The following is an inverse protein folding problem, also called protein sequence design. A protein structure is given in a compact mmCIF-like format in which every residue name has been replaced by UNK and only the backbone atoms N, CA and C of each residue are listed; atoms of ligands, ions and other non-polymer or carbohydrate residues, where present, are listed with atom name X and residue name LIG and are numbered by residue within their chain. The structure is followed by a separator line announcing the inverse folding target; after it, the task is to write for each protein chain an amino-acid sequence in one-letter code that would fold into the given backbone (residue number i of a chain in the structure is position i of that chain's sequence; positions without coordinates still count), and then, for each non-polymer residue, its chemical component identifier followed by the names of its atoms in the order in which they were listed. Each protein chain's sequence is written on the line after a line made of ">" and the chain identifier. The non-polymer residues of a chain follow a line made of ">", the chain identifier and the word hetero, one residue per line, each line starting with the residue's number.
data_IF_375096461775
#
_entry.id   IF_375096461775
#
_cell.length_a   1.000
_cell.length_b   1.000
_cell.length_c   1.000
_cell.angle_alpha   90.00
_cell.angle_beta   90.00
_cell.angle_gamma   90.00
#
_symmetry.space_group_name_H-M   'P 1'
#
loop_
_entity.id
_entity.type
_entity.pdbx_description
1 polymer ?
#
# COMPACT_ATOMS: atom_id res chain seq x y z
N UNK A 1 30.94 34.50 -14.34
CA UNK A 1 30.66 33.54 -14.78
C UNK A 1 29.93 32.05 -13.86
N UNK A 2 31.14 31.62 -13.10
CA UNK A 2 31.22 30.76 -12.50
C UNK A 2 29.93 31.00 -11.46
N UNK A 3 30.23 32.22 -11.05
CA UNK A 3 29.00 32.16 -9.71
C UNK A 3 27.10 32.54 -10.72
N UNK A 4 27.11 32.63 -11.97
CA UNK A 4 25.31 31.90 -12.38
C UNK A 4 25.73 31.02 -12.41
N UNK A 5 26.40 30.13 -12.95
CA UNK A 5 26.52 28.45 -13.19
C UNK A 5 26.13 27.48 -11.99
N UNK A 6 26.55 28.36 -10.91
CA UNK A 6 26.50 27.82 -9.42
C UNK A 6 25.03 27.95 -9.03
N UNK A 7 24.31 29.14 -9.48
CA UNK A 7 23.39 29.30 -8.91
C UNK A 7 21.86 28.43 -9.37
N UNK A 8 22.67 28.27 -10.67
CA UNK A 8 21.71 27.28 -11.60
C UNK A 8 21.61 26.24 -11.19
N UNK A 9 22.74 25.61 -11.05
CA UNK A 9 22.51 23.84 -10.42
C UNK A 9 21.84 24.29 -9.06
N UNK A 10 22.22 25.35 -8.00
CA UNK A 10 21.71 25.37 -6.68
C UNK A 10 20.02 25.38 -6.87
N UNK A 11 19.68 25.70 -7.80
CA UNK A 11 17.85 26.12 -8.23
C UNK A 11 17.34 24.49 -8.24
N UNK A 12 18.33 23.85 -9.70
CA UNK A 12 18.03 22.41 -10.19
C UNK A 12 17.87 21.53 -8.77
N UNK A 13 18.79 21.70 -8.33
CA UNK A 13 19.06 20.62 -6.98
C UNK A 13 17.87 20.72 -5.88
N UNK A 14 17.38 22.28 -5.97
CA UNK A 14 16.04 22.34 -4.95
C UNK A 14 14.94 21.88 -5.32
N UNK A 15 14.62 21.99 -6.90
CA UNK A 15 13.84 21.43 -7.42
C UNK A 15 13.63 19.81 -7.51
N UNK A 16 14.89 19.19 -7.59
CA UNK A 16 14.46 17.75 -7.22
C UNK A 16 13.98 17.33 -5.87
N UNK A 17 14.64 18.12 -4.73
CA UNK A 17 14.47 17.75 -3.50
C UNK A 17 12.85 17.55 -3.48
N UNK A 18 12.28 18.53 -3.74
CA UNK A 18 10.72 18.69 -3.73
C UNK A 18 9.92 17.46 -4.27
N UNK A 19 10.50 17.06 -5.56
CA UNK A 19 9.80 15.73 -6.26
C UNK A 19 10.10 14.53 -5.05
N UNK A 20 11.70 14.70 -4.96
CA UNK A 20 11.68 13.17 -4.12
C UNK A 20 10.94 12.92 -2.94
N UNK A 21 10.82 14.25 -2.02
CA UNK A 21 10.09 14.40 -0.78
C UNK A 21 8.59 13.53 -1.51
N UNK A 22 8.01 13.95 -2.40
CA UNK A 22 6.51 13.20 -2.77
C UNK A 22 6.50 11.74 -2.46
N UNK A 23 7.79 11.57 -3.87
CA UNK A 23 7.84 10.29 -3.74
C UNK A 23 8.08 9.17 -2.61
N UNK A 24 9.04 9.82 -1.86
CA UNK A 24 9.25 9.36 -0.55
C UNK A 24 8.09 8.51 0.74
N UNK A 25 6.85 10.05 0.78
CA UNK A 25 5.83 10.09 1.21
C UNK A 25 4.83 8.99 0.47
N UNK A 26 4.87 8.37 -0.23
CA UNK A 26 4.32 7.26 -0.99
C UNK A 26 4.85 5.99 -0.57
N UNK A 27 6.03 5.81 -0.74
CA UNK A 27 6.71 5.00 -0.70
C UNK A 27 6.37 4.17 0.79
N UNK A 28 6.56 5.38 1.78
CA UNK A 28 6.77 5.25 3.11
C UNK A 28 5.09 4.75 3.73
N UNK A 29 4.09 5.51 3.46
CA UNK A 29 2.73 4.84 3.62
C UNK A 29 2.97 3.71 2.92
N UNK A 30 3.24 3.28 1.91
CA UNK A 30 2.92 1.95 1.25
C UNK A 30 3.70 0.69 2.43
N UNK A 31 5.09 1.14 2.89
CA UNK A 31 5.84 0.30 3.70
C UNK A 31 5.08 -0.11 5.18
N UNK A 32 4.70 1.33 5.50
CA UNK A 32 4.02 1.25 6.88
C UNK A 32 2.49 0.52 6.73
N UNK A 33 1.59 0.39 5.43
CA UNK A 33 0.50 -0.48 5.42
C UNK A 33 0.83 -1.73 5.30
N UNK A 34 2.17 -2.35 4.41
CA UNK A 34 3.21 -3.87 4.56
C UNK A 34 3.13 -4.01 5.76
N UNK A 35 4.24 -3.07 6.39
CA UNK A 35 4.44 -4.15 7.76
C UNK A 35 3.03 -4.28 8.80
N UNK A 36 2.40 -3.73 8.53
CA UNK A 36 0.99 -4.01 9.69
C UNK A 36 0.17 -5.09 9.08
N UNK A 37 0.23 -5.00 7.42
CA UNK A 37 -0.72 -6.53 6.67
C UNK A 37 -1.08 -6.37 7.17
N UNK A 38 -2.76 -5.59 6.99
CA UNK A 38 -4.01 -6.11 7.70
C UNK A 38 -4.72 -5.07 6.53
N UNK A 39 -6.41 -5.87 6.51
CA UNK A 39 -7.54 -5.01 5.27
C UNK A 39 -7.15 -3.98 6.14
N UNK A 40 -7.45 -3.27 7.25
CA UNK A 40 -7.27 -1.46 7.87
C UNK A 40 -6.26 -1.12 6.85
N UNK A 41 -4.79 -1.48 6.91
CA UNK A 41 -4.20 -0.89 6.38
C UNK A 41 -3.73 -0.58 5.26
N UNK A 42 -4.24 -1.38 4.46
CA UNK A 42 -4.37 -1.39 3.15
C UNK A 42 -5.27 -0.37 2.61
N UNK A 43 -6.65 -0.63 3.18
CA UNK A 43 -7.43 0.19 3.41
C UNK A 43 -7.23 1.74 2.96
N UNK A 44 -6.66 2.34 4.49
CA UNK A 44 -6.31 3.76 4.61
C UNK A 44 -5.46 4.03 3.34
N UNK A 45 -4.32 3.39 2.75
CA UNK A 45 -3.10 3.02 1.80
C UNK A 45 -3.88 3.72 0.64
N UNK A 46 -5.14 3.05 0.26
CA UNK A 46 -6.04 3.32 -0.75
C UNK A 46 -6.55 4.34 -0.99
N UNK A 47 -7.44 5.04 0.12
CA UNK A 47 -7.51 6.40 0.66
C UNK A 47 -7.08 7.51 0.71
N UNK A 48 -5.68 7.25 0.82
CA UNK A 48 -4.82 8.43 0.13
C UNK A 48 -3.95 8.23 -0.93
N UNK A 49 -4.09 7.43 -1.42
CA UNK A 49 -3.28 7.26 -2.36
C UNK A 49 -3.83 6.35 -3.99
N UNK A 50 -5.18 6.59 -3.96
CA UNK A 50 -6.34 6.16 -5.01
C UNK A 50 -5.58 5.95 -6.51
N UNK A 51 -5.19 7.13 -6.72
CA UNK A 51 -4.30 6.72 -8.09
C UNK A 51 -3.26 6.23 -8.09
N UNK A 52 -2.64 5.43 -7.32
CA UNK A 52 -1.21 4.93 -7.26
C UNK A 52 -1.40 3.99 -7.92
N UNK A 53 -0.91 3.27 -8.62
CA UNK A 53 -0.72 1.78 -9.05
C UNK A 53 -0.13 0.90 -7.88
N UNK A 54 -0.06 0.97 -6.76
CA UNK A 54 -0.08 0.05 -5.56
C UNK A 54 -1.27 0.22 -5.34
N UNK A 55 -2.13 1.15 -5.03
CA UNK A 55 -3.38 0.59 -4.76
C UNK A 55 -3.67 -0.52 -5.37
N UNK A 56 -3.95 -1.08 -6.45
CA UNK A 56 -3.85 -1.95 -7.14
C UNK A 56 -3.25 -3.28 -6.57
N UNK A 57 -2.29 -3.26 -6.31
CA UNK A 57 -1.62 -4.50 -5.37
C UNK A 57 -2.22 -4.58 -4.04
N UNK A 58 -2.43 -3.13 -3.52
CA UNK A 58 -3.09 -3.34 -2.11
C UNK A 58 -4.74 -4.00 -2.09
N UNK A 59 -5.27 -3.61 -2.86
CA UNK A 59 -6.70 -4.15 -3.17
C UNK A 59 -6.42 -5.88 -3.40
N UNK A 60 -6.05 -6.35 -4.23
CA UNK A 60 -5.18 -7.49 -4.46
C UNK A 60 -4.94 -7.97 -3.00
N UNK A 61 -4.03 -7.68 -2.36
CA UNK A 61 -3.51 -7.91 -0.88
C UNK A 61 -4.68 -7.97 -0.03
N UNK A 62 -5.63 -6.80 0.06
CA UNK A 62 -6.82 -7.41 0.98
C UNK A 62 -7.94 -8.74 0.63
N UNK A 63 -7.93 -8.94 -0.73
CA UNK A 63 -8.41 -10.09 -1.17
C UNK A 63 -8.12 -11.39 -0.69
N UNK A 64 -6.62 -11.16 -0.77
CA UNK A 64 -5.71 -12.62 0.47
C UNK A 64 -6.31 -12.71 1.55
N UNK A 65 -5.75 -11.10 2.02
CA UNK A 65 -6.52 -11.28 3.55
C UNK A 65 -7.42 -11.53 3.76
N UNK A 66 -8.73 -11.64 3.42
CA UNK A 66 -9.96 -11.72 3.57
C UNK A 66 -10.40 -12.99 3.41
N UNK A 67 -9.73 -13.76 2.46
CA UNK A 67 -9.87 -15.32 1.87
C UNK A 67 -8.96 -16.34 3.37
N UNK A 68 -8.48 -15.67 3.66
CA UNK A 68 -7.28 -16.42 4.76
C UNK A 68 -8.26 -16.51 5.33
N UNK A 69 -8.43 -15.23 6.29
CA UNK A 69 -9.56 -15.11 7.17
C UNK A 69 -10.52 -15.97 7.25
N UNK A 70 -11.40 -15.98 6.05
CA UNK A 70 -12.75 -16.87 6.14
C UNK A 70 -12.41 -18.25 6.20
N UNK A 71 -10.87 -18.76 5.77
CA UNK A 71 -10.05 -20.06 5.36
C UNK A 71 -10.38 -20.37 6.87
N UNK A 72 -9.70 -19.32 8.19
CA UNK A 72 -9.17 -19.85 8.95
C UNK A 72 -10.99 -20.18 10.12
N UNK A 73 -11.50 -19.15 9.63
CA UNK A 73 -12.71 -19.57 10.67
C UNK A 73 -13.67 -20.74 10.09
N UNK A 74 -13.75 -21.34 8.76
CA UNK A 74 -13.84 -22.20 8.77
C UNK A 74 -13.52 -23.58 8.94
N UNK A 75 -11.69 -23.86 9.30
CA UNK A 75 -10.89 -24.43 9.91
C UNK A 75 -10.80 -24.65 11.54
N UNK A 76 -11.12 -23.15 12.16
CA UNK A 76 -11.67 -23.51 13.80
C UNK A 76 -12.82 -23.71 14.33
N UNK A 77 -13.54 -23.61 13.40
CA UNK A 77 -15.43 -24.82 13.50
C UNK A 77 -15.30 -25.95 12.91
N UNK A 78 -13.91 -26.32 12.05
CA UNK A 78 -13.85 -27.89 11.85
C UNK A 78 -15.40 -28.37 11.54
N UNK A 79 -16.66 -27.99 10.83
CA UNK A 79 -17.33 -28.47 10.91
C UNK A 79 -17.99 -28.67 9.05
N UNK A 80 -18.22 -29.63 8.67
CA UNK A 80 -18.40 -29.70 7.09
C UNK A 80 -19.18 -28.50 6.31
N UNK A 81 -20.52 -27.96 7.31
CA UNK A 81 -21.18 -26.59 7.17
C UNK A 81 -20.33 -25.71 6.84
N UNK A 82 -19.41 -25.53 7.91
CA UNK A 82 -18.70 -24.09 8.11
C UNK A 82 -17.29 -24.06 6.68
N UNK A 83 -16.58 -25.36 6.57
CA UNK A 83 -16.66 -25.32 5.02
C UNK A 83 -16.61 -25.19 3.88
N UNK A 84 -18.45 -25.66 3.40
CA UNK A 84 -19.12 -25.69 2.51
C UNK A 84 -19.55 -23.93 2.32
N UNK A 85 -19.53 -23.10 3.48
CA UNK A 85 -19.88 -21.72 3.62
C UNK A 85 -18.62 -20.68 3.19
N UNK A 86 -17.42 -21.54 3.34
CA UNK A 86 -16.05 -20.76 2.74
C UNK A 86 -16.49 -21.24 1.38
N UNK A 87 -16.79 -22.09 0.51
CA UNK A 87 -16.87 -22.20 -0.51
C UNK A 87 -17.42 -20.88 -1.41
N UNK A 88 -19.07 -20.86 -1.02
CA UNK A 88 -19.50 -20.34 -1.39
C UNK A 88 -19.65 -18.60 -1.44
N UNK A 89 -18.91 -18.27 -0.32
CA UNK A 89 -18.79 -16.93 -0.07
C UNK A 89 -17.22 -17.23 -0.89
#
# INVERSE_FOLDING_TARGET
>A
MKTVSLRIVVTSFALGLLVVAGCSREQGDWRSAQAADTVESYERYISQHADSSLATQARERIEQLIEERNWQKAATADTLESYQQFLVD
#
